data_IF_137927435622
#
_entry.id   IF_137927435622
#
_cell.length_a   1.000
_cell.length_b   1.000
_cell.length_c   1.000
_cell.angle_alpha   90.00
_cell.angle_beta   90.00
_cell.angle_gamma   90.00
#
_symmetry.space_group_name_H-M   'P 1'
#
loop_
_entity.id
_entity.type
_entity.pdbx_description
1 polymer ?
#
# COMPACT_ATOMS: atom_id res chain seq x y z
N UNK A 1 34.99 -0.36 13.44
CA UNK A 1 35.03 -0.07 14.83
C UNK A 1 34.97 -0.99 15.55
N UNK A 2 35.93 -1.34 16.62
CA UNK A 2 36.36 -2.62 17.26
C UNK A 2 35.67 -2.84 18.52
N UNK A 3 35.09 -3.53 18.70
CA UNK A 3 34.38 -4.01 20.31
C UNK A 3 35.51 -4.02 21.12
N UNK A 4 34.98 -3.92 22.54
CA UNK A 4 36.00 -4.36 23.40
C UNK A 4 35.30 -5.53 24.29
N UNK A 5 36.48 -6.00 24.88
CA UNK A 5 35.91 -7.56 25.31
C UNK A 5 35.73 -7.30 26.49
N UNK A 6 34.56 -8.10 26.91
CA UNK A 6 34.69 -8.03 28.88
C UNK A 6 34.71 -9.05 29.49
N UNK A 7 35.87 -9.46 30.57
CA UNK A 7 36.15 -9.91 31.38
C UNK A 7 35.35 -9.81 32.29
N UNK A 8 35.07 -10.63 32.86
CA UNK A 8 34.70 -11.06 34.79
C UNK A 8 34.79 -12.41 35.10
N UNK A 9 35.50 -13.20 35.90
CA UNK A 9 35.86 -12.59 37.18
C UNK A 9 35.39 -13.48 38.44
N UNK A 10 36.01 -14.97 38.46
CA UNK A 10 35.59 -15.24 39.39
C UNK A 10 35.98 -15.31 41.04
N UNK A 11 35.01 -15.08 42.14
CA UNK A 11 35.72 -15.56 43.26
C UNK A 11 34.49 -16.24 44.14
N UNK A 12 35.53 -17.11 44.96
CA UNK A 12 35.22 -18.03 45.46
C UNK A 12 34.80 -17.70 47.16
N UNK A 13 33.68 -17.74 47.90
CA UNK A 13 34.21 -17.41 49.11
C UNK A 13 33.19 -18.32 49.83
N UNK A 14 33.91 -18.88 51.03
CA UNK A 14 33.23 -20.15 52.08
C UNK A 14 32.63 -19.72 52.64
N UNK A 15 31.54 -20.69 53.16
CA UNK A 15 30.66 -20.98 54.42
C UNK A 15 31.29 -20.35 55.64
N UNK A 16 29.96 -19.73 56.58
CA UNK A 16 30.03 -19.90 58.05
C UNK A 16 28.84 -20.44 58.54
N UNK A 17 28.71 -21.04 59.07
CA UNK A 17 27.44 -22.07 59.90
C UNK A 17 27.16 -20.40 60.99
N UNK A 18 26.16 -20.62 61.61
CA UNK A 18 24.93 -19.97 62.47
C UNK A 18 23.91 -20.55 62.98
N UNK A 19 23.23 -20.67 64.31
CA UNK A 19 22.56 -21.71 64.94
C UNK A 19 20.98 -20.98 64.00
N UNK A 20 20.05 -22.14 63.72
CA UNK A 20 18.84 -21.79 64.03
C UNK A 20 17.85 -21.52 65.35
N UNK A 21 17.42 -20.15 65.66
CA UNK A 21 17.01 -19.88 66.38
C UNK A 21 15.58 -20.08 66.33
N UNK A 22 14.78 -21.01 66.13
CA UNK A 22 13.08 -21.31 65.72
C UNK A 22 11.84 -19.85 66.39
N UNK A 23 12.21 -19.04 65.66
CA UNK A 23 11.45 -17.84 65.88
C UNK A 23 10.52 -17.43 64.78
N UNK A 24 8.99 -17.94 64.87
CA UNK A 24 7.80 -17.22 64.22
C UNK A 24 8.00 -16.73 62.16
N UNK A 25 8.29 -18.31 61.45
CA UNK A 25 8.44 -17.84 60.53
C UNK A 25 7.44 -17.19 59.09
N UNK A 26 5.70 -17.00 59.92
CA UNK A 26 5.36 -16.79 59.54
C UNK A 26 4.94 -15.29 58.69
N UNK A 27 5.43 -14.47 59.14
CA UNK A 27 5.90 -12.86 58.88
C UNK A 27 6.78 -12.80 57.63
N UNK A 28 7.66 -13.46 57.53
CA UNK A 28 8.71 -13.73 56.35
C UNK A 28 8.28 -13.38 55.09
N UNK A 29 6.81 -14.93 55.07
CA UNK A 29 6.78 -15.44 53.61
C UNK A 29 5.84 -14.10 53.05
N UNK A 30 5.12 -13.44 53.88
CA UNK A 30 4.11 -12.55 53.38
C UNK A 30 4.74 -11.18 52.90
N UNK A 31 6.12 -10.78 53.62
CA UNK A 31 7.26 -10.23 52.87
C UNK A 31 7.70 -10.29 51.52
N UNK A 32 7.98 -11.44 51.55
CA UNK A 32 8.70 -11.60 50.46
C UNK A 32 7.75 -12.56 49.12
N UNK A 33 6.18 -12.38 49.61
CA UNK A 33 5.00 -12.66 48.16
C UNK A 33 5.08 -10.85 48.30
N UNK A 34 4.87 -9.86 49.13
CA UNK A 34 4.35 -9.09 48.37
C UNK A 34 5.68 -8.08 47.77
N UNK A 35 7.17 -8.42 47.83
CA UNK A 35 8.27 -8.27 46.79
C UNK A 35 8.15 -8.32 45.80
N UNK A 36 7.57 -10.11 45.57
CA UNK A 36 7.69 -11.10 44.07
C UNK A 36 6.51 -10.34 43.26
N UNK A 37 5.45 -9.90 43.99
CA UNK A 37 4.27 -9.43 43.02
C UNK A 37 4.59 -8.12 42.32
N UNK A 38 4.91 -7.02 43.45
CA UNK A 38 5.57 -6.04 43.35
C UNK A 38 6.85 -5.98 41.86
N UNK A 39 7.55 -6.75 41.92
CA UNK A 39 8.85 -6.98 40.61
C UNK A 39 7.96 -7.75 39.69
N UNK A 40 6.94 -8.37 39.90
CA UNK A 40 6.36 -9.09 38.27
C UNK A 40 5.51 -7.72 37.90
N UNK A 41 4.96 -6.99 38.87
CA UNK A 41 4.06 -5.89 38.29
C UNK A 41 4.99 -4.94 38.03
N UNK A 42 6.28 -4.29 38.00
CA UNK A 42 6.94 -3.69 37.38
C UNK A 42 7.38 -3.98 36.46
N UNK A 43 7.86 -5.18 36.34
CA UNK A 43 8.23 -5.91 34.87
C UNK A 43 7.51 -6.02 33.92
N UNK A 44 6.06 -6.40 34.57
CA UNK A 44 4.95 -6.21 33.41
C UNK A 44 4.91 -4.26 32.83
N UNK A 45 5.06 -3.39 33.70
CA UNK A 45 4.87 -2.00 33.20
C UNK A 45 6.38 -1.78 32.32
N UNK A 46 7.36 -2.19 32.78
CA UNK A 46 8.41 -2.35 31.53
C UNK A 46 8.28 -2.70 30.70
N UNK A 47 7.63 -4.21 30.23
CA UNK A 47 7.67 -4.47 28.97
C UNK A 47 6.11 -3.93 28.35
N UNK A 48 5.42 -3.57 28.91
CA UNK A 48 4.29 -2.71 28.11
C UNK A 48 5.04 -1.27 27.58
N UNK A 49 5.66 -0.87 28.54
CA UNK A 49 6.10 0.79 27.86
C UNK A 49 7.26 0.33 26.97
N UNK A 50 8.12 -0.53 27.13
CA UNK A 50 9.32 -0.82 26.03
C UNK A 50 8.24 -1.42 24.37
N UNK A 51 7.44 -1.78 24.85
CA UNK A 51 6.38 -2.04 23.33
C UNK A 51 5.68 -0.31 22.55
N UNK A 52 5.58 0.21 23.61
CA UNK A 52 4.86 1.28 23.22
C UNK A 52 6.23 2.04 22.89
N UNK A 53 7.35 2.32 23.25
CA UNK A 53 8.41 3.28 22.51
C UNK A 53 8.83 1.87 21.43
N UNK A 54 8.95 1.04 21.18
CA UNK A 54 9.15 0.35 19.78
C UNK A 54 7.86 0.73 18.92
N UNK A 55 7.21 0.95 19.44
CA UNK A 55 5.93 0.98 18.23
C UNK A 55 5.85 2.73 18.07
N UNK A 56 6.55 3.57 19.05
CA UNK A 56 6.43 4.92 18.62
C UNK A 56 8.01 5.23 17.47
N UNK A 57 8.50 4.45 17.74
CA UNK A 57 10.22 4.87 16.97
C UNK A 57 9.41 3.97 15.40
N UNK A 58 9.24 3.13 15.22
CA UNK A 58 8.62 2.46 14.50
C UNK A 58 8.17 3.05 13.27
N UNK A 59 7.31 4.24 13.70
CA UNK A 59 6.26 5.08 13.05
C UNK A 59 7.24 6.37 12.89
N UNK A 60 8.49 6.83 13.54
CA UNK A 60 9.27 7.81 13.57
C UNK A 60 9.80 7.46 12.21
N UNK A 61 10.61 6.25 11.90
CA UNK A 61 11.25 5.75 10.85
C UNK A 61 10.17 5.34 9.61
N UNK A 62 9.02 5.39 9.65
CA UNK A 62 7.85 5.46 8.69
C UNK A 62 7.49 6.96 8.27
N UNK A 63 8.04 7.75 8.95
CA UNK A 63 8.26 8.94 8.73
C UNK A 63 6.97 9.99 9.16
N UNK A 64 6.81 9.64 10.31
CA UNK A 64 5.65 10.33 11.56
C UNK A 64 6.59 11.56 12.33
N UNK A 65 6.90 12.00 11.60
CA UNK A 65 7.11 13.44 12.35
C UNK A 65 7.03 14.88 11.35
N UNK A 66 7.40 15.77 12.40
CA UNK A 66 6.89 17.57 12.34
C UNK A 66 7.01 17.64 10.48
N UNK A 67 8.06 17.82 10.23
CA UNK A 67 8.69 17.90 9.02
C UNK A 67 8.24 17.49 7.69
N UNK A 68 8.09 15.78 7.86
CA UNK A 68 7.46 15.41 7.02
C UNK A 68 5.94 16.03 6.44
N UNK A 69 4.95 15.59 8.02
CA UNK A 69 3.76 16.61 7.58
C UNK A 69 3.43 17.68 7.74
N UNK A 70 4.11 18.85 8.02
CA UNK A 70 4.49 19.74 7.05
C UNK A 70 4.67 19.64 6.10
N UNK A 71 5.63 19.25 5.11
CA UNK A 71 5.99 19.23 3.93
C UNK A 71 4.70 18.80 3.03
N UNK A 72 3.93 17.54 3.36
CA UNK A 72 2.68 16.80 2.77
C UNK A 72 1.67 17.60 2.76
N UNK A 73 1.37 18.56 3.76
CA UNK A 73 0.45 20.16 4.09
C UNK A 73 0.69 21.19 2.79
N UNK A 74 1.94 21.44 3.08
CA UNK A 74 2.08 22.21 2.34
C UNK A 74 2.26 22.04 0.41
N UNK A 75 2.05 20.37 0.45
CA UNK A 75 2.60 20.01 -0.70
C UNK A 75 0.94 20.14 -1.10
N UNK A 76 0.24 19.64 -0.29
CA UNK A 76 -1.26 19.46 -0.70
C UNK A 76 -1.50 20.79 -1.27
N UNK A 77 -1.52 21.95 0.04
CA UNK A 77 -1.50 23.63 -0.75
C UNK A 77 -1.37 24.09 -1.81
N UNK A 78 0.17 23.40 -1.91
CA UNK A 78 0.68 23.63 -3.38
C UNK A 78 -0.19 23.20 -4.79
N UNK A 79 -0.49 21.79 -4.96
CA UNK A 79 -1.48 21.48 -5.52
C UNK A 79 -2.61 22.09 -5.95
N UNK A 80 -3.29 22.12 -4.70
CA UNK A 80 -4.53 23.06 -5.07
C UNK A 80 -4.50 24.50 -4.91
N UNK A 81 -3.18 25.08 -5.13
CA UNK A 81 -3.36 26.79 -5.35
C UNK A 81 -3.03 26.52 -7.20
N UNK A 82 -2.23 25.73 -7.50
CA UNK A 82 -1.70 25.11 -9.20
C UNK A 82 -2.56 24.96 -9.33
N UNK A 83 -3.83 23.81 -9.09
CA UNK A 83 -5.10 23.91 -9.83
C UNK A 83 -6.24 24.30 -9.94
N UNK A 84 -5.89 25.04 -8.83
CA UNK A 84 -7.30 25.90 -8.94
C UNK A 84 -6.60 27.19 -9.63
N UNK A 85 -5.83 27.87 -9.46
CA UNK A 85 -5.92 29.10 -9.73
C UNK A 85 -4.94 29.41 -11.42
N UNK A 86 -4.05 28.16 -11.38
CA UNK A 86 -2.93 28.17 -12.79
C UNK A 86 -3.23 26.26 -13.29
N UNK A 87 -4.74 26.14 -13.66
CA UNK A 87 -4.62 25.30 -14.43
C UNK A 87 -3.80 24.85 -15.73
N UNK A 88 -3.16 25.75 -16.29
CA UNK A 88 -2.65 25.62 -17.28
C UNK A 88 -0.76 25.19 -17.42
N UNK A 89 -0.75 25.61 -15.97
CA UNK A 89 1.01 25.14 -15.03
C UNK A 89 0.45 24.05 -14.55
N UNK A 90 -0.50 23.59 -14.15
CA UNK A 90 -0.83 21.95 -13.23
C UNK A 90 0.26 21.12 -13.94
N UNK A 91 0.20 20.21 -14.88
CA UNK A 91 1.15 19.66 -15.52
C UNK A 91 2.37 19.55 -15.16
N UNK A 92 3.43 20.85 -14.79
CA UNK A 92 4.65 21.10 -14.57
C UNK A 92 4.67 20.83 -13.27
N UNK A 93 3.91 20.78 -12.23
CA UNK A 93 3.82 20.44 -11.34
C UNK A 93 3.43 19.41 -10.45
N UNK A 94 2.61 18.37 -11.23
CA UNK A 94 2.24 16.97 -11.29
C UNK A 94 3.72 16.48 -12.07
N UNK A 95 4.55 16.85 -13.29
CA UNK A 95 6.06 16.11 -13.50
C UNK A 95 7.06 16.31 -12.74
N UNK A 96 7.22 17.36 -12.05
CA UNK A 96 8.28 17.43 -10.71
C UNK A 96 8.08 16.67 -9.63
N UNK A 97 6.53 16.71 -9.07
CA UNK A 97 5.97 15.62 -8.20
C UNK A 97 6.22 14.07 -8.70
N UNK A 98 5.88 14.05 -9.61
CA UNK A 98 6.49 12.38 -9.89
C UNK A 98 7.71 12.42 -10.48
N UNK A 99 8.72 13.28 -10.91
CA UNK A 99 10.21 13.32 -10.91
C UNK A 99 11.02 13.08 -9.45
N UNK A 100 10.31 13.71 -8.09
CA UNK A 100 10.80 13.54 -6.62
C UNK A 100 9.75 12.21 -6.49
N UNK A 101 8.65 12.02 -6.52
CA UNK A 101 8.22 11.28 -5.54
C UNK A 101 8.54 9.22 -6.18
N UNK A 102 7.98 9.81 -7.40
CA UNK A 102 8.33 7.96 -8.16
C UNK A 102 10.25 7.36 -7.92
N UNK A 103 10.73 8.31 -7.82
CA UNK A 103 12.65 7.66 -7.47
C UNK A 103 12.58 7.47 -6.42
N UNK A 104 12.38 8.14 -5.45
CA UNK A 104 12.48 8.15 -3.98
C UNK A 104 11.44 6.75 -3.40
N UNK A 105 10.40 6.44 -3.71
CA UNK A 105 9.27 5.11 -3.95
C UNK A 105 9.68 4.24 -4.05
N UNK A 106 10.63 3.98 -5.41
CA UNK A 106 11.12 3.13 -6.05
C UNK A 106 12.25 2.35 -5.12
N UNK A 107 13.79 3.72 -5.07
CA UNK A 107 14.42 3.03 -3.41
C UNK A 107 14.22 2.59 -2.50
N UNK A 108 12.69 3.42 -1.77
CA UNK A 108 12.50 2.92 -0.74
C UNK A 108 11.83 1.20 -0.68
N UNK A 109 11.06 1.01 -1.97
CA UNK A 109 9.92 -0.20 -2.11
C UNK A 109 11.12 -1.46 -2.62
N UNK A 110 12.70 -0.88 -3.24
CA UNK A 110 13.78 -1.38 -3.75
C UNK A 110 14.29 -2.56 -1.94
N UNK A 111 14.38 -1.42 -1.16
CA UNK A 111 15.41 -1.51 0.13
C UNK A 111 14.52 -2.26 0.81
N UNK A 112 12.69 -1.91 1.14
CA UNK A 112 12.12 -2.73 2.00
C UNK A 112 12.50 -4.13 2.54
N UNK A 113 12.20 -4.24 3.58
CA UNK A 113 12.59 -5.54 4.22
C UNK A 113 11.29 -5.57 5.58
N UNK A 114 10.70 -7.34 5.34
CA UNK A 114 11.48 -8.27 4.57
C UNK A 114 11.30 -8.54 3.48
N UNK A 115 10.10 -8.11 2.62
CA UNK A 115 9.96 -8.16 1.45
C UNK A 115 10.12 -6.95 0.95
N UNK A 116 10.71 -7.10 -0.94
CA UNK A 116 10.74 -6.04 -2.09
C UNK A 116 9.57 -5.70 -2.25
N UNK A 117 9.02 -4.67 -2.35
CA UNK A 117 7.90 -4.26 -2.85
C UNK A 117 8.01 -3.42 -4.45
N UNK A 118 9.15 -4.15 -4.89
CA UNK A 118 9.29 -3.39 -6.72
C UNK A 118 8.25 -3.50 -7.24
N UNK A 119 8.06 -4.96 -7.38
CA UNK A 119 6.96 -5.66 -8.31
C UNK A 119 5.56 -4.39 -8.31
N UNK A 120 5.56 -3.48 -7.60
CA UNK A 120 4.25 -3.13 -7.04
C UNK A 120 3.80 -2.12 -8.71
N UNK A 121 5.33 -1.55 -9.59
CA UNK A 121 5.43 -0.66 -10.21
C UNK A 121 4.90 -2.00 -11.70
N UNK A 122 4.67 -3.08 -11.47
CA UNK A 122 4.19 -4.04 -12.45
C UNK A 122 2.32 -4.10 -12.42
N UNK A 123 2.02 -3.42 -10.79
CA UNK A 123 0.63 -2.79 -10.83
C UNK A 123 -0.49 -2.04 -11.88
N UNK A 124 -1.47 -2.23 -12.41
CA UNK A 124 -1.74 -1.08 -13.13
C UNK A 124 -1.92 0.50 -13.44
N UNK A 125 -2.22 0.61 -12.12
CA UNK A 125 -2.74 2.05 -11.86
C UNK A 125 -0.66 2.72 -11.64
N UNK A 126 -0.33 1.95 -11.23
CA UNK A 126 1.62 2.02 -11.77
C UNK A 126 1.90 2.43 -13.39
N UNK A 127 1.62 1.20 -14.29
CA UNK A 127 1.85 1.50 -15.32
C UNK A 127 1.51 2.56 -16.32
N UNK A 128 0.06 2.44 -15.80
CA UNK A 128 -0.60 4.21 -16.81
C UNK A 128 -0.34 5.36 -16.17
N UNK A 129 0.75 5.43 -15.19
CA UNK A 129 1.15 6.50 -14.33
C UNK A 129 2.38 6.83 -15.22
N UNK A 130 3.22 5.71 -15.67
CA UNK A 130 4.48 5.97 -16.05
C UNK A 130 3.41 6.04 -17.98
N UNK A 131 2.67 5.56 -18.81
CA UNK A 131 2.12 6.08 -19.89
C UNK A 131 1.49 7.24 -19.92
N UNK A 132 1.05 7.80 -18.51
CA UNK A 132 0.49 9.38 -18.57
C UNK A 132 2.03 9.93 -19.09
N UNK A 133 2.98 9.90 -18.10
CA UNK A 133 3.99 10.56 -18.24
C UNK A 133 4.61 10.57 -19.82
N UNK A 134 4.72 9.00 -20.43
CA UNK A 134 5.45 9.53 -21.46
C UNK A 134 4.34 9.64 -22.24
N UNK A 135 2.99 9.96 -22.58
CA UNK A 135 1.90 10.46 -23.22
C UNK A 135 1.84 12.08 -23.43
N UNK A 136 2.38 12.43 -21.92
CA UNK A 136 2.74 14.10 -21.82
C UNK A 136 4.28 14.24 -22.84
N UNK A 137 4.79 13.43 -22.46
CA UNK A 137 6.37 13.58 -23.20
C UNK A 137 6.20 13.60 -24.81
N UNK A 138 4.79 12.60 -25.25
CA UNK A 138 4.36 12.65 -26.82
C UNK A 138 3.99 14.01 -27.57
N UNK A 139 3.37 14.74 -26.30
CA UNK A 139 2.50 15.98 -26.89
C UNK A 139 3.32 17.52 -26.94
N UNK A 140 4.17 17.17 -25.97
CA UNK A 140 5.63 17.93 -25.68
C UNK A 140 6.97 18.09 -26.88
N UNK A 141 6.94 16.74 -27.50
CA UNK A 141 8.26 16.59 -28.42
C UNK A 141 8.67 17.09 -29.93
N UNK A 142 7.43 17.82 -29.92
CA UNK A 142 8.37 18.45 -31.69
C UNK A 142 9.35 19.55 -30.53
N UNK A 143 10.08 19.46 -29.81
CA UNK A 143 10.62 20.14 -29.10
C UNK A 143 12.26 20.71 -30.11
N UNK A 144 11.79 21.51 -30.92
CA UNK A 144 12.73 22.61 -32.37
C UNK A 144 13.05 21.26 -33.00
N UNK A 145 13.25 20.56 -34.15
CA UNK A 145 13.37 20.12 -35.41
C UNK A 145 15.19 20.02 -34.82
N UNK A 146 16.08 20.47 -34.35
CA UNK A 146 17.08 21.42 -33.35
C UNK A 146 17.41 20.10 -32.08
N UNK A 147 16.98 19.72 -31.48
CA UNK A 147 16.82 19.07 -30.70
C UNK A 147 16.80 17.38 -30.61
N UNK A 148 15.85 16.91 -31.07
CA UNK A 148 15.71 15.86 -31.60
C UNK A 148 15.00 15.33 -32.74
N UNK A 149 15.72 14.58 -34.31
CA UNK A 149 14.70 15.11 -35.51
C UNK A 149 13.82 13.87 -35.65
N UNK A 150 12.97 13.11 -34.49
CA UNK A 150 12.34 12.34 -33.99
C UNK A 150 10.67 13.17 -34.50
N UNK A 151 9.95 13.18 -35.45
CA UNK A 151 8.52 13.18 -35.64
C UNK A 151 7.74 12.17 -35.25
N UNK A 152 6.93 12.90 -33.70
CA UNK A 152 6.02 11.23 -33.26
C UNK A 152 5.20 11.22 -34.36
N UNK A 153 4.22 10.65 -35.27
CA UNK A 153 3.44 10.29 -35.61
C UNK A 153 1.75 10.61 -34.89
N UNK A 154 1.21 11.87 -36.09
CA UNK A 154 0.06 12.61 -35.26
C UNK A 154 -1.30 11.48 -34.48
N UNK A 155 -1.30 10.02 -35.31
CA UNK A 155 -1.82 8.82 -34.91
C UNK A 155 -1.23 8.14 -33.55
N UNK A 156 -0.09 8.23 -33.09
CA UNK A 156 0.51 8.08 -32.28
C UNK A 156 0.10 9.07 -30.81
N UNK A 157 0.28 10.62 -31.51
CA UNK A 157 -0.13 11.33 -29.78
C UNK A 157 -1.65 11.37 -29.74
N UNK A 158 -2.40 11.08 -30.72
CA UNK A 158 -3.80 11.58 -31.01
C UNK A 158 -4.41 9.92 -30.16
N UNK A 159 -4.14 8.79 -30.65
CA UNK A 159 -4.49 7.73 -29.42
C UNK A 159 -3.85 7.92 -28.34
N UNK A 160 -2.76 8.18 -28.21
CA UNK A 160 -2.22 7.95 -26.25
C UNK A 160 -3.03 8.99 -25.58
N UNK A 161 -3.15 10.47 -26.16
CA UNK A 161 -3.78 11.03 -25.58
C UNK A 161 -5.11 10.99 -25.09
N UNK A 162 -6.05 10.24 -26.14
CA UNK A 162 -7.11 9.49 -25.81
C UNK A 162 -7.55 8.32 -24.88
N UNK A 163 -6.42 7.60 -24.87
CA UNK A 163 -6.47 6.49 -23.94
C UNK A 163 -5.90 7.30 -22.41
N UNK A 164 -5.35 8.02 -22.15
CA UNK A 164 -4.77 9.13 -21.21
C UNK A 164 -6.26 10.11 -20.61
N UNK A 165 -7.20 10.39 -21.53
CA UNK A 165 -8.41 10.65 -20.82
C UNK A 165 -9.20 9.57 -20.04
N UNK A 166 -9.54 8.87 -21.20
CA UNK A 166 -9.94 7.12 -20.55
C UNK A 166 -9.90 6.83 -19.20
N UNK A 167 -8.19 5.91 -19.30
CA UNK A 167 -7.99 5.89 -18.38
C UNK A 167 -7.65 6.72 -16.79
N UNK A 168 -7.41 8.14 -16.87
CA UNK A 168 -7.22 9.49 -15.88
C UNK A 168 -8.55 9.70 -15.78
N UNK A 169 -9.56 9.66 -16.31
CA UNK A 169 -11.37 10.12 -15.80
C UNK A 169 -11.72 9.04 -15.44
N UNK A 170 -11.40 7.40 -15.99
CA UNK A 170 -12.02 6.35 -15.36
C UNK A 170 -11.57 5.18 -14.42
N UNK A 171 -10.66 4.49 -14.93
CA UNK A 171 -9.84 3.87 -13.73
C UNK A 171 -9.30 4.42 -12.41
N UNK A 172 -8.57 5.57 -12.74
CA UNK A 172 -7.80 5.75 -11.34
C UNK A 172 -8.51 7.16 -10.55
N UNK A 173 -9.39 7.70 -11.20
CA UNK A 173 -10.42 8.08 -10.51
C UNK A 173 -11.38 7.13 -10.29
N UNK A 174 -12.00 6.21 -10.59
CA UNK A 174 -12.51 5.16 -9.57
C UNK A 174 -11.43 4.33 -8.81
N UNK A 175 -10.67 3.89 -8.95
CA UNK A 175 -9.96 3.71 -8.20
C UNK A 175 -9.51 4.82 -6.77
N UNK A 176 -9.30 5.73 -6.70
CA UNK A 176 -9.27 7.04 -5.39
C UNK A 176 -10.49 6.48 -4.79
N UNK A 177 -11.79 6.66 -5.58
CA UNK A 177 -12.83 6.12 -4.90
C UNK A 177 -13.40 5.14 -4.11
N UNK A 178 -12.35 4.12 -4.53
CA UNK A 178 -12.67 2.48 -4.09
C UNK A 178 -11.79 1.82 -2.92
N UNK A 179 -10.63 3.10 -3.65
CA UNK A 179 -9.22 2.28 -2.62
C UNK A 179 -8.93 2.80 -0.87
N UNK A 180 -9.07 1.76 -0.10
CA UNK A 180 -9.11 2.67 1.55
C UNK A 180 -7.71 3.01 1.35
N UNK A 181 -6.41 2.55 1.07
CA UNK A 181 -5.40 3.35 0.99
C UNK A 181 -5.23 4.56 0.18
N UNK A 182 -6.10 4.54 -0.57
CA UNK A 182 -5.80 6.28 -1.43
C UNK A 182 -6.50 7.04 -0.19
N UNK A 183 -5.37 8.10 0.74
CA UNK A 183 -6.10 8.56 1.95
C UNK A 183 -4.77 10.11 1.71
N UNK A 184 -5.49 11.27 2.34
CA UNK A 184 -4.38 12.24 2.48
C UNK A 184 -3.89 11.57 4.41
N UNK A 185 -2.27 11.56 3.92
CA UNK A 185 -1.40 11.05 4.86
C UNK A 185 -0.70 11.73 5.22
N UNK A 186 -0.17 12.94 5.45
CA UNK A 186 0.70 13.62 5.03
C UNK A 186 2.18 13.78 5.30
N UNK A 187 2.39 13.03 6.17
CA UNK A 187 3.67 12.21 7.13
C UNK A 187 4.17 11.39 6.21
N UNK A 188 3.00 10.49 5.89
CA UNK A 188 3.19 9.20 5.16
C UNK A 188 3.67 8.89 3.40
N UNK A 189 4.92 8.67 3.23
CA UNK A 189 5.02 9.61 1.97
C UNK A 189 4.92 8.12 0.89
N UNK A 190 4.28 6.75 1.58
CA UNK A 190 3.99 5.85 0.76
C UNK A 190 2.86 6.39 0.30
N UNK A 191 1.83 6.74 1.37
CA UNK A 191 0.50 7.03 0.87
C UNK A 191 0.44 8.32 0.16
N UNK A 192 1.19 8.87 0.92
CA UNK A 192 1.25 10.45 -0.33
C UNK A 192 1.83 10.27 -1.68
N UNK A 193 3.02 9.10 -1.95
CA UNK A 193 2.99 8.61 -3.39
C UNK A 193 1.63 8.17 -3.68
N UNK A 194 0.90 7.14 -3.41
CA UNK A 194 -0.01 6.36 -3.05
C UNK A 194 -1.49 7.49 -3.94
N UNK A 195 -1.73 8.35 -3.08
CA UNK A 195 -2.54 9.33 -3.20
C UNK A 195 -2.40 10.31 -5.02
N UNK A 196 -1.14 10.54 -4.88
CA UNK A 196 -0.56 11.21 -6.17
C UNK A 196 -0.34 10.35 -7.08
N UNK A 197 -0.44 9.31 -7.39
CA UNK A 197 -0.79 8.56 -8.62
C UNK A 197 -2.22 7.85 -8.95
N UNK A 198 -3.18 7.95 -8.34
CA UNK A 198 -4.51 8.03 -8.71
C UNK A 198 -5.13 8.93 -8.31
N UNK A 199 -4.95 10.12 -7.31
CA UNK A 199 -6.20 11.69 -7.65
C UNK A 199 -5.73 12.93 -8.28
N UNK A 200 -3.80 12.64 -8.45
CA UNK A 200 -3.57 13.65 -9.79
C UNK A 200 -3.86 13.54 -11.18
N UNK A 201 -3.64 12.17 -11.79
CA UNK A 201 -3.73 12.15 -13.22
C UNK A 201 -5.32 12.60 -13.72
N UNK A 202 -6.08 11.82 -13.15
CA UNK A 202 -7.57 12.74 -13.51
C UNK A 202 -7.61 14.77 -13.04
N UNK A 203 -6.81 15.08 -12.36
CA UNK A 203 -6.78 16.18 -12.61
C UNK A 203 -6.06 17.00 -13.61
N UNK A 204 -4.83 16.29 -13.51
CA UNK A 204 -3.76 16.49 -14.80
C UNK A 204 -4.89 16.59 -16.22
N UNK A 205 -5.61 15.30 -16.62
CA UNK A 205 -6.91 14.75 -17.65
C UNK A 205 -8.01 16.40 -17.31
N UNK A 206 -8.36 16.86 -16.43
CA UNK A 206 -9.17 17.69 -15.88
C UNK A 206 -8.79 19.60 -16.77
N UNK A 207 -7.63 19.66 -16.10
CA UNK A 207 -6.95 20.91 -17.14
C UNK A 207 -6.11 21.00 -18.50
N UNK A 208 -6.35 19.49 -18.92
CA UNK A 208 -5.63 19.37 -20.38
C UNK A 208 -7.07 19.36 -21.04
N UNK A 209 -8.48 18.46 -20.56
CA UNK A 209 -9.56 18.89 -21.50
C UNK A 209 -10.57 19.80 -21.11
N UNK A 210 -10.59 20.70 -20.22
CA UNK A 210 -11.17 21.96 -19.78
C UNK A 210 -10.51 23.25 -19.70
N UNK A 211 -8.93 23.26 -19.93
CA UNK A 211 -8.74 24.48 -20.33
C UNK A 211 -6.92 24.67 -21.31
N UNK A 212 -7.82 23.58 -22.43
CA UNK A 212 -6.89 23.68 -23.30
C UNK A 212 -6.64 24.70 -24.03
N UNK A 213 -7.30 25.17 -23.92
CA UNK A 213 -7.12 26.82 -24.29
C UNK A 213 -6.18 27.90 -23.86
N UNK A 214 -6.35 27.71 -22.85
CA UNK A 214 -5.29 28.33 -21.48
C UNK A 214 -4.07 27.54 -21.49
N UNK A 215 -3.35 26.25 -21.88
CA UNK A 215 -2.68 25.98 -21.85
C UNK A 215 -1.78 26.19 -23.41
N UNK A 216 -2.74 25.98 -24.47
CA UNK A 216 -2.07 26.64 -25.55
C UNK A 216 -1.92 28.31 -25.56
N UNK A 217 -2.28 28.98 -24.83
CA UNK A 217 -2.04 29.84 -25.31
C UNK A 217 -0.36 30.55 -24.18
N UNK A 218 -0.93 29.80 -22.91
CA UNK A 218 0.48 29.86 -22.34
C UNK A 218 1.24 29.40 -22.70
N UNK A 219 1.47 27.94 -23.24
CA UNK A 219 2.65 27.42 -24.14
C UNK A 219 2.24 27.20 -25.49
N UNK A 220 2.51 28.08 -26.55
CA UNK A 220 1.95 27.69 -28.01
C UNK A 220 2.83 27.09 -28.90
N UNK A 221 3.95 26.87 -28.64
CA UNK A 221 4.76 25.87 -29.48
C UNK A 221 5.07 24.69 -28.59
N UNK A 222 4.39 24.75 -26.86
CA UNK A 222 4.94 22.99 -26.44
C UNK A 222 4.09 21.90 -26.76
N UNK A 223 2.62 22.66 -26.90
CA UNK A 223 1.89 21.68 -27.00
C UNK A 223 1.25 21.71 -28.00
N UNK A 224 0.86 20.44 -29.08
CA UNK A 224 0.32 20.13 -30.27
C UNK A 224 -1.33 19.89 -29.85
N UNK A 225 -1.88 21.14 -28.57
CA UNK A 225 -3.34 20.42 -28.32
C UNK A 225 -4.49 20.80 -29.36
N UNK A 226 -3.78 22.14 -30.62
CA UNK A 226 -4.99 21.70 -31.74
C UNK A 226 -5.25 20.91 -32.64
N UNK A 227 -4.65 19.70 -32.53
CA UNK A 227 -4.45 18.57 -33.38
C UNK A 227 -5.39 17.60 -32.48
N UNK A 228 -5.48 17.82 -31.36
CA UNK A 228 -6.25 16.92 -30.32
C UNK A 228 -7.24 17.22 -29.07
N UNK A 229 -7.87 18.33 -30.07
CA UNK A 229 -8.39 19.36 -28.69
C UNK A 229 -10.17 18.72 -28.93
N UNK A 230 -11.30 19.28 -27.75
CA UNK A 230 -11.93 18.57 -27.38
C UNK A 230 -12.66 18.39 -28.77
N UNK A 231 -13.07 19.04 -29.63
CA UNK A 231 -13.82 18.72 -31.65
C UNK A 231 -13.25 17.94 -31.40
N UNK A 232 -12.09 17.09 -31.54
CA UNK A 232 -11.52 15.63 -32.12
C UNK A 232 -11.89 14.41 -31.19
N UNK A 233 -12.50 14.49 -29.58
CA UNK A 233 -12.36 13.65 -28.65
C UNK A 233 -13.90 12.79 -28.98
N UNK A 234 -13.60 11.71 -29.39
CA UNK A 234 -14.67 10.86 -30.04
C UNK A 234 -14.77 9.90 -28.60
N UNK A 235 -15.89 10.03 -27.88
CA UNK A 235 -15.11 8.55 -26.82
C UNK A 235 -16.02 7.12 -26.96
N UNK A 236 -17.13 6.78 -27.77
CA UNK A 236 -17.40 5.47 -28.50
C UNK A 236 -17.34 5.76 -30.17
N UNK A 237 -16.97 4.70 -30.51
CA UNK A 237 -16.77 4.41 -32.06
C UNK A 237 -18.15 4.82 -32.57
N UNK A 238 -18.88 5.28 -33.41
CA UNK A 238 -19.93 6.52 -34.35
C UNK A 238 -20.42 5.02 -34.58
N UNK A 239 -19.99 3.84 -35.08
CA UNK A 239 -20.55 2.27 -35.94
C UNK A 239 -21.00 1.67 -34.72
N UNK A 240 -20.56 1.59 -33.91
CA UNK A 240 -21.18 0.34 -32.80
C UNK A 240 -21.41 1.09 -31.49
N UNK A 241 -21.34 2.01 -31.11
CA UNK A 241 -21.72 2.77 -29.43
C UNK A 241 -21.27 1.95 -28.59
N UNK A 242 -21.64 1.91 -27.60
CA UNK A 242 -20.85 1.62 -26.25
C UNK A 242 -19.91 -0.02 -26.37
N UNK A 243 -20.72 -0.41 -26.63
CA UNK A 243 -20.75 -2.35 -27.04
C UNK A 243 -19.76 -2.43 -28.54
N UNK A 244 -18.52 -2.66 -27.95
CA UNK A 244 -17.39 -2.89 -29.11
C UNK A 244 -16.11 -4.16 -28.42
N UNK A 245 -15.73 -4.76 -29.10
CA UNK A 245 -14.47 -5.44 -29.21
C UNK A 245 -13.06 -4.75 -28.83
N UNK A 246 -12.21 -5.70 -28.22
CA UNK A 246 -10.78 -4.93 -27.87
C UNK A 246 -10.26 -4.49 -28.70
N UNK A 247 -9.95 -3.46 -29.29
CA UNK A 247 -9.19 -3.00 -31.13
C UNK A 247 -10.17 -2.12 -32.01
N UNK A 248 -11.65 -3.13 -31.66
CA UNK A 248 -12.08 -2.61 -32.92
C UNK A 248 -13.00 -0.64 -32.38
N UNK A 249 -12.86 -0.46 -31.12
CA UNK A 249 -12.95 1.18 -31.07
C UNK A 249 -11.26 1.68 -31.11
N UNK A 250 -10.61 1.79 -31.89
CA UNK A 250 -8.90 2.46 -31.98
C UNK A 250 -9.61 3.75 -32.36
N UNK A 251 -8.68 4.82 -31.78
CA UNK A 251 -9.19 5.89 -32.18
C UNK A 251 -10.51 7.05 -31.37
N UNK A 252 -11.04 6.41 -30.55
CA UNK A 252 -11.82 6.84 -29.73
C UNK A 252 -11.53 6.54 -27.99
N UNK A 253 -11.66 7.10 -27.03
CA UNK A 253 -11.16 7.06 -25.22
C UNK A 253 -11.63 6.01 -25.13
N UNK A 254 -12.89 5.18 -25.32
CA UNK A 254 -13.20 3.62 -24.83
C UNK A 254 -12.56 3.08 -25.54
N UNK A 255 -12.43 3.13 -26.94
CA UNK A 255 -11.62 1.65 -27.20
C UNK A 255 -9.95 2.11 -27.14
N UNK A 256 -9.81 2.88 -27.16
CA UNK A 256 -7.88 2.95 -26.85
C UNK A 256 -7.90 2.74 -25.26
N UNK A 257 -8.22 3.55 -24.31
CA UNK A 257 -8.59 2.86 -22.76
C UNK A 257 -8.78 1.39 -22.77
N UNK A 258 -9.21 0.87 -23.27
CA UNK A 258 -9.49 -0.78 -23.60
C UNK A 258 -8.66 -1.47 -23.80
N UNK A 259 -8.10 -0.87 -25.11
CA UNK A 259 -7.07 -1.84 -25.93
C UNK A 259 -5.57 -1.68 -24.33
N UNK A 260 -4.78 -0.49 -24.26
CA UNK A 260 -4.05 -0.03 -23.38
C UNK A 260 -4.37 -0.58 -22.23
N UNK A 261 -5.39 -1.30 -21.71
CA UNK A 261 -6.29 -2.34 -20.40
C UNK A 261 -5.63 -3.65 -20.97
N UNK A 262 -5.80 -3.85 -21.82
CA UNK A 262 -5.51 -5.35 -22.59
C UNK A 262 -4.40 -5.67 -22.90
N UNK A 263 -3.54 -4.41 -23.11
CA UNK A 263 -1.89 -4.80 -23.35
C UNK A 263 -1.30 -5.04 -21.99
N UNK A 264 -2.12 -4.67 -20.86
CA UNK A 264 -1.05 -4.73 -19.30
C UNK A 264 -1.94 -6.08 -18.43
N UNK A 265 -3.14 -6.04 -18.93
CA UNK A 265 -4.11 -7.31 -18.13
C UNK A 265 -3.62 -8.57 -18.93
N UNK A 266 -3.41 -9.04 -19.89
CA UNK A 266 -3.26 -10.26 -20.42
C UNK A 266 -1.52 -10.64 -20.15
N UNK A 267 -0.43 -10.17 -20.61
CA UNK A 267 0.83 -10.38 -19.72
C UNK A 267 0.83 -10.32 -17.92
N UNK A 268 0.21 -9.60 -17.58
CA UNK A 268 0.14 -9.54 -16.16
C UNK A 268 -0.72 -10.50 -15.14
N UNK A 269 -1.60 -11.22 -15.84
CA UNK A 269 -3.01 -12.35 -15.61
C UNK A 269 -1.33 -13.53 -16.04
N UNK A 270 -1.17 -13.57 -16.98
CA UNK A 270 -0.41 -14.56 -17.29
C UNK A 270 0.48 -14.83 -16.85
N UNK A 271 1.70 -13.61 -16.17
CA UNK A 271 3.11 -13.65 -15.73
C UNK A 271 2.78 -14.29 -13.74
N UNK A 272 1.11 -13.36 -13.45
CA UNK A 272 0.98 -13.38 -12.11
C UNK A 272 0.73 -15.72 -12.11
N UNK A 273 -0.23 -15.83 -13.18
CA UNK A 273 -0.64 -17.31 -12.53
C UNK A 273 0.64 -18.36 -13.18
N UNK A 274 1.55 -17.73 -13.77
CA UNK A 274 2.66 -18.95 -14.10
C UNK A 274 3.58 -19.19 -12.92
N UNK A 275 4.04 -17.85 -12.54
CA UNK A 275 5.04 -17.44 -11.62
C UNK A 275 4.65 -16.89 -10.67
N UNK A 276 4.04 -15.61 -10.58
CA UNK A 276 3.97 -14.47 -9.57
C UNK A 276 3.06 -14.95 -8.73
N UNK A 277 2.09 -15.77 -8.73
CA UNK A 277 1.59 -16.59 -7.20
C UNK A 277 2.66 -17.38 -6.13
N UNK A 278 3.50 -17.39 -6.93
CA UNK A 278 4.28 -18.43 -6.26
C UNK A 278 5.61 -17.86 -5.34
N UNK A 279 5.75 -16.14 -5.73
CA UNK A 279 6.61 -15.52 -4.64
C UNK A 279 6.53 -15.46 -3.44
N UNK A 280 5.23 -15.25 -2.64
CA UNK A 280 5.28 -15.11 -1.62
C UNK A 280 5.10 -16.57 -0.72
N UNK A 281 5.21 -17.60 -1.38
CA UNK A 281 4.93 -19.08 -1.01
C UNK A 281 5.72 -19.51 0.05
N UNK A 282 5.42 -20.10 1.09
CA UNK A 282 6.04 -20.86 2.31
C UNK A 282 6.36 -22.65 1.99
N UNK A 283 5.60 -22.88 1.72
CA UNK A 283 5.31 -24.58 2.01
C UNK A 283 5.92 -25.30 1.18
N UNK A 284 5.57 -24.92 -0.26
CA UNK A 284 5.87 -25.52 -1.58
C UNK A 284 7.51 -25.35 -1.80
N UNK A 285 8.36 -24.69 -1.15
CA UNK A 285 9.89 -24.42 -1.52
C UNK A 285 10.69 -25.66 -1.93
N UNK A 286 11.01 -25.68 -3.02
CA UNK A 286 12.12 -26.76 -3.42
C UNK A 286 13.20 -26.82 -1.98
N UNK A 287 13.24 -27.81 -1.37
CA UNK A 287 14.29 -28.23 -0.30
C UNK A 287 15.52 -27.80 -0.95
N UNK A 288 16.72 -26.99 -0.48
CA UNK A 288 18.19 -26.97 -0.62
C UNK A 288 18.71 -28.41 -0.37
N UNK A 289 20.18 -28.89 -1.20
CA UNK A 289 20.65 -29.60 -0.92
C UNK A 289 20.83 -29.94 0.59
N UNK A 290 21.04 -28.74 1.51
CA UNK A 290 20.81 -29.50 2.64
C UNK A 290 19.32 -29.89 3.37
N UNK A 291 18.27 -30.21 2.76
CA UNK A 291 17.30 -30.34 2.63
C UNK A 291 16.14 -29.21 3.84
N UNK A 292 16.71 -28.24 4.19
CA UNK A 292 16.50 -27.01 4.78
C UNK A 292 15.15 -26.20 3.56
N UNK A 293 14.35 -25.54 3.88
CA UNK A 293 13.52 -24.57 2.89
C UNK A 293 14.73 -23.78 2.71
N UNK A 294 14.72 -23.40 1.35
CA UNK A 294 14.71 -22.43 0.43
C UNK A 294 14.42 -20.87 1.39
N UNK A 295 15.27 -19.75 1.47
CA UNK A 295 14.74 -18.76 2.23
C UNK A 295 13.62 -17.81 1.36
N UNK A 296 12.83 -17.36 2.17
CA UNK A 296 11.04 -17.16 1.49
C UNK A 296 11.47 -15.92 0.37
N UNK A 297 10.88 -15.39 -0.75
CA UNK A 297 11.62 -14.71 -1.35
C UNK A 297 11.40 -13.39 -1.06
N UNK A 298 12.22 -12.73 -1.72
CA UNK A 298 12.54 -11.73 -1.40
C UNK A 298 11.59 -10.30 -2.16
N UNK A 299 10.07 -10.93 -2.79
CA UNK A 299 9.27 -10.06 -3.34
C UNK A 299 7.82 -10.33 -3.24
N UNK A 300 7.59 -9.19 -3.35
CA UNK A 300 6.22 -8.89 -2.78
C UNK A 300 5.32 -8.31 -4.54
N UNK A 301 3.97 -8.49 -4.53
CA UNK A 301 3.10 -7.66 -5.50
C UNK A 301 2.00 -6.49 -4.60
N UNK A 302 1.35 -5.96 -5.43
CA UNK A 302 0.32 -5.23 -5.20
C UNK A 302 -1.16 -6.54 -4.81
N UNK A 303 -1.45 -7.57 -5.66
CA UNK A 303 -1.90 -8.47 -5.61
C UNK A 303 -1.39 -8.92 -4.26
N UNK A 304 -0.76 -9.28 -3.37
CA UNK A 304 -0.23 -10.32 -2.40
C UNK A 304 -0.30 -9.24 -1.62
N UNK A 305 -0.14 -7.94 -1.16
CA UNK A 305 -0.62 -7.10 -0.38
C UNK A 305 -1.74 -6.99 0.20
N UNK A 306 -2.78 -7.06 -1.16
CA UNK A 306 -3.90 -7.09 -0.75
C UNK A 306 -4.73 -7.83 -0.23
N UNK A 307 -4.15 -9.01 -1.12
CA UNK A 307 -4.65 -10.16 -0.19
C UNK A 307 -4.51 -10.32 1.31
N UNK A 308 -3.36 -10.28 2.03
CA UNK A 308 -2.80 -9.93 3.23
C UNK A 308 -3.61 -9.06 4.45
N UNK A 309 -4.20 -8.39 3.51
CA UNK A 309 -5.29 -7.33 4.43
C UNK A 309 -7.06 -7.69 4.35
N UNK A 310 -6.54 -8.91 5.22
CA UNK A 310 -8.38 -9.62 5.28
C UNK A 310 -9.22 -9.73 3.73
N UNK A 311 -8.57 -9.66 2.73
CA UNK A 311 -9.77 -9.57 1.65
C UNK A 311 -9.94 -11.23 1.26
N UNK A 312 -9.24 -11.86 1.28
CA UNK A 312 -8.48 -13.19 1.40
C UNK A 312 -9.30 -14.17 2.06
N UNK A 313 -9.93 -13.80 3.35
CA UNK A 313 -10.59 -14.37 4.05
C UNK A 313 -12.02 -14.56 3.81
N UNK A 314 -12.51 -13.05 3.26
CA UNK A 314 -13.38 -12.71 2.73
C UNK A 314 -13.90 -13.90 1.29
N UNK A 315 -13.16 -14.06 0.65
CA UNK A 315 -13.38 -15.21 -0.71
C UNK A 315 -13.06 -16.18 0.10
N UNK A 316 -12.08 -16.71 0.75
CA UNK A 316 -12.33 -17.90 2.06
C UNK A 316 -13.43 -18.07 1.94
N UNK A 317 -14.48 -17.69 2.91
CA UNK A 317 -15.82 -17.79 3.17
C UNK A 317 -16.61 -17.93 1.82
N UNK A 318 -16.39 -16.91 0.71
CA UNK A 318 -17.53 -17.68 -0.88
C UNK A 318 -17.16 -18.77 -0.78
N UNK A 319 -15.60 -19.12 -0.74
CA UNK A 319 -15.30 -20.85 -1.44
C UNK A 319 -15.63 -21.94 -0.62
N UNK A 320 -16.26 -21.66 0.78
CA UNK A 320 -16.43 -22.61 1.97
C UNK A 320 -15.46 -22.84 2.70
N UNK A 321 -14.26 -22.15 2.55
CA UNK A 321 -12.81 -22.28 3.20
C UNK A 321 -13.15 -21.87 5.02
N UNK A 322 -12.74 -22.43 5.96
CA UNK A 322 -12.66 -21.99 7.30
C UNK A 322 -11.66 -20.62 7.38
N UNK A 323 -12.26 -19.94 8.15
CA UNK A 323 -11.31 -18.77 8.52
C UNK A 323 -9.80 -18.70 9.06
N UNK A 324 -10.00 -20.18 9.83
CA UNK A 324 -8.97 -20.77 9.86
C UNK A 324 -7.82 -21.13 8.66
N UNK A 325 -8.24 -21.70 7.36
CA UNK A 325 -7.43 -22.32 6.48
C UNK A 325 -6.97 -20.91 5.63
N UNK A 326 -8.15 -20.17 5.29
CA UNK A 326 -7.90 -18.59 5.43
C UNK A 326 -6.65 -17.82 5.99
N UNK A 327 -6.49 -17.74 6.91
CA UNK A 327 -5.01 -16.85 7.66
C UNK A 327 -4.16 -18.19 7.34
N UNK A 328 -4.20 -19.17 7.68
CA UNK A 328 -2.97 -20.10 7.45
C UNK A 328 -2.57 -19.74 5.67
N UNK A 329 -3.45 -19.55 4.87
CA UNK A 329 -3.09 -19.66 3.68
C UNK A 329 -1.75 -17.83 3.23
N UNK A 330 -2.89 -16.91 4.29
CA UNK A 330 -2.39 -15.76 4.23
C UNK A 330 -0.78 -15.87 4.74
N UNK A 331 -0.64 -16.31 6.22
CA UNK A 331 0.46 -16.39 6.84
C UNK A 331 1.44 -17.38 5.66
N UNK A 332 1.49 -18.10 5.28
CA UNK A 332 1.65 -19.00 4.56
C UNK A 332 2.52 -18.27 3.11
N UNK A 333 1.76 -17.54 3.22
CA UNK A 333 1.69 -16.75 1.23
C UNK A 333 1.06 -17.86 0.11
N UNK A 334 -0.05 -18.84 0.42
CA UNK A 334 -0.67 -20.12 -0.23
C UNK A 334 -1.46 -19.99 -1.11
N UNK A 335 -1.64 -18.72 -1.52
CA UNK A 335 -2.80 -18.75 -2.39
C UNK A 335 -3.06 -18.98 -3.98
N UNK A 336 -4.52 -19.39 -3.90
CA UNK A 336 -4.95 -20.17 -5.10
C UNK A 336 -5.38 -19.36 -6.14
N UNK A 337 -4.33 -19.96 -7.78
CA UNK A 337 -5.29 -19.63 -9.10
C UNK A 337 -6.47 -19.10 -8.74
N UNK A 338 -7.53 -19.79 -8.37
CA UNK A 338 -8.79 -19.60 -8.63
C UNK A 338 -8.76 -18.11 -8.05
N UNK A 339 -8.73 -17.79 -6.84
CA UNK A 339 -8.70 -16.67 -5.55
C UNK A 339 -8.04 -15.50 -6.46
N UNK A 340 -6.65 -15.65 -7.53
CA UNK A 340 -6.45 -14.78 -8.23
C UNK A 340 -7.44 -14.72 -9.60
N UNK A 341 -7.67 -15.28 -10.04
CA UNK A 341 -8.51 -15.41 -11.53
C UNK A 341 -9.62 -14.89 -10.96
N UNK A 342 -10.81 -14.73 -9.76
CA UNK A 342 -11.79 -13.86 -9.29
C UNK A 342 -11.76 -13.04 -9.20
N UNK A 343 -10.33 -12.24 -8.21
CA UNK A 343 -9.76 -10.75 -8.48
C UNK A 343 -9.76 -10.41 -9.76
N UNK A 344 -9.00 -10.87 -10.28
CA UNK A 344 -8.64 -10.10 -12.08
C UNK A 344 -10.09 -10.24 -12.31
N UNK A 345 -10.68 -10.95 -12.55
CA UNK A 345 -11.96 -10.81 -12.89
C UNK A 345 -12.47 -9.59 -13.06
N UNK A 346 -13.16 -9.52 -11.52
CA UNK A 346 -13.62 -8.43 -10.45
C UNK A 346 -12.84 -7.33 -11.07
N UNK A 347 -11.50 -6.87 -11.34
CA UNK A 347 -10.49 -5.55 -11.33
C UNK A 347 -11.26 -5.62 -13.18
N UNK A 348 -11.02 -6.04 -14.00
CA UNK A 348 -11.54 -6.09 -15.16
C UNK A 348 -12.84 -5.72 -15.41
N UNK A 349 -13.61 -6.13 -14.30
CA UNK A 349 -15.12 -5.70 -14.80
C UNK A 349 -15.60 -3.94 -14.02
N UNK A 350 -14.49 -4.02 -12.96
CA UNK A 350 -14.91 -2.57 -12.46
C UNK A 350 -13.59 -1.33 -13.11
N UNK A 351 -12.69 -1.54 -13.72
CA UNK A 351 -12.12 -0.74 -14.93
C UNK A 351 -12.51 -0.72 -15.92
N UNK A 352 -13.50 -1.98 -16.80
CA UNK A 352 -14.46 -1.53 -18.01
C UNK A 352 -15.45 -0.60 -17.19
N UNK A 353 -16.35 -0.81 -16.24
CA UNK A 353 -17.28 0.49 -16.03
C UNK A 353 -16.76 1.88 -15.69
N UNK A 354 -15.77 1.54 -15.30
CA UNK A 354 -15.26 3.04 -14.80
C UNK A 354 -14.63 3.88 -15.90
N UNK A 355 -14.40 3.01 -17.14
CA UNK A 355 -13.87 3.65 -18.21
C UNK A 355 -14.87 3.98 -18.84
N UNK A 356 -15.87 3.06 -18.86
CA UNK A 356 -17.53 3.30 -20.28
C UNK A 356 -18.44 3.95 -19.10
N UNK A 357 -18.64 4.16 -17.94
CA UNK A 357 -19.12 4.88 -17.33
C UNK A 357 -18.92 6.39 -16.50
N UNK A 358 -17.65 6.28 -15.76
CA UNK A 358 -16.99 7.36 -14.89
C UNK A 358 -16.31 8.29 -16.22
N UNK A 359 -15.50 7.58 -17.14
CA UNK A 359 -14.97 8.74 -18.26
C UNK A 359 -15.69 9.03 -18.81
N UNK A 360 -16.89 8.35 -19.58
CA UNK A 360 -17.56 9.14 -20.06
C UNK A 360 -18.67 10.65 -19.41
N UNK A 361 -19.10 10.08 -17.92
CA UNK A 361 -19.43 11.42 -17.87
C UNK A 361 -18.97 12.61 -17.36
N UNK A 362 -17.09 11.92 -17.09
CA UNK A 362 -16.23 13.33 -17.15
C UNK A 362 -16.10 13.91 -17.87
N UNK A 363 -16.58 13.24 -18.99
CA UNK A 363 -16.22 13.76 -20.55
C UNK A 363 -17.10 14.56 -21.25
N UNK A 364 -18.83 14.02 -20.73
CA UNK A 364 -19.87 15.24 -20.63
C UNK A 364 -20.11 16.72 -20.33
N UNK A 365 -19.02 16.79 -19.14
CA UNK A 365 -19.42 18.02 -18.50
C UNK A 365 -18.42 18.38 -17.65
N UNK A 366 -17.48 19.31 -17.74
CA UNK A 366 -16.69 20.27 -16.58
C UNK A 366 -17.28 20.06 -15.59
N UNK A 367 -18.52 20.68 -15.78
CA UNK A 367 -18.98 20.65 -14.15
C UNK A 367 -19.05 19.24 -13.37
N UNK A 368 -19.63 18.14 -14.22
CA UNK A 368 -19.56 17.00 -13.41
C UNK A 368 -18.25 16.38 -13.10
N UNK A 369 -17.32 16.39 -13.99
CA UNK A 369 -15.81 15.82 -13.95
C UNK A 369 -14.92 16.74 -12.23
N UNK A 370 -15.69 18.01 -12.34
CA UNK A 370 -15.31 18.92 -11.00
C UNK A 370 -15.99 18.20 -9.79
N UNK A 371 -17.52 18.08 -9.70
CA UNK A 371 -17.80 17.59 -9.10
C UNK A 371 -17.76 15.99 -8.50
N UNK A 372 -17.00 15.38 -9.28
CA UNK A 372 -16.27 14.09 -9.02
C UNK A 372 -15.18 14.24 -8.32
N UNK A 373 -14.27 14.75 -8.94
CA UNK A 373 -13.00 15.52 -8.28
C UNK A 373 -13.13 16.05 -7.03
N UNK A 374 -13.99 17.04 -6.72
CA UNK A 374 -14.49 17.13 -5.01
C UNK A 374 -14.60 16.02 -4.43
N UNK A 375 -15.98 15.18 -4.85
CA UNK A 375 -16.09 14.13 -3.98
C UNK A 375 -14.88 13.55 -3.35
N UNK A 376 -14.38 12.94 -4.84
CA UNK A 376 -13.09 12.02 -4.43
C UNK A 376 -12.02 12.63 -2.81
N UNK A 377 -11.51 14.00 -3.04
CA UNK A 377 -11.28 14.88 -2.53
C UNK A 377 -11.34 14.73 -1.17
N UNK A 378 -12.80 14.73 -1.06
CA UNK A 378 -13.40 14.73 0.36
C UNK A 378 -13.76 14.07 1.04
N UNK A 379 -13.72 12.19 0.02
CA UNK A 379 -13.60 11.16 0.44
C UNK A 379 -12.15 10.85 0.78
N UNK A 380 -10.78 11.41 0.25
CA UNK A 380 -9.55 11.10 0.54
C UNK A 380 -8.96 11.43 2.00
N UNK A 381 -9.88 12.88 2.29
CA UNK A 381 -9.71 13.73 3.62
C UNK A 381 -10.14 12.76 4.62
N UNK A 382 -11.20 12.72 4.42
CA UNK A 382 -12.16 11.54 5.15
C UNK A 382 -11.29 10.21 6.01
N UNK A 383 -10.92 9.34 4.88
CA UNK A 383 -9.95 8.55 5.25
C UNK A 383 -8.67 8.75 5.69
N UNK A 384 -7.99 10.10 5.42
CA UNK A 384 -6.52 10.42 5.95
C UNK A 384 -7.27 10.43 8.17
N UNK A 385 -8.54 11.28 7.66
CA UNK A 385 -8.43 11.45 9.06
C UNK A 385 -9.09 10.36 10.15
N UNK A 386 -9.95 9.67 9.21
CA UNK A 386 -10.14 8.45 10.17
C UNK A 386 -8.34 7.41 10.44
N UNK A 387 -7.81 7.43 9.67
CA UNK A 387 -6.48 6.89 10.26
C UNK A 387 -5.52 7.84 11.14
N UNK A 388 -5.58 9.10 10.95
CA UNK A 388 -5.33 9.85 12.43
C UNK A 388 -5.57 9.55 13.51
N UNK A 389 -7.42 9.21 13.48
CA UNK A 389 -8.01 8.98 14.71
C UNK A 389 -7.65 7.79 15.45
N UNK A 390 -7.40 6.78 14.35
CA UNK A 390 -7.05 5.65 14.50
C UNK A 390 -5.86 5.32 15.41
N UNK A 391 -4.78 5.91 14.87
CA UNK A 391 -3.32 6.39 15.57
C UNK A 391 -3.04 6.65 16.80
N UNK A 392 -4.02 7.62 17.16
CA UNK A 392 -4.02 8.68 18.34
C UNK A 392 -5.04 8.06 19.41
N UNK A 393 -5.79 7.00 18.69
CA UNK A 393 -7.19 6.44 20.23
C UNK A 393 -6.46 5.06 20.44
N UNK A 394 -6.68 4.43 19.21
CA UNK A 394 -6.40 2.92 19.20
C UNK A 394 -5.46 2.34 19.22
N UNK A 395 -4.79 2.37 18.12
CA UNK A 395 -3.36 1.96 18.26
C UNK A 395 -2.64 1.50 19.67
N UNK A 396 -2.77 2.69 20.49
CA UNK A 396 -1.89 2.56 21.80
C UNK A 396 -2.35 1.64 22.82
N UNK A 397 -4.08 1.63 22.70
CA UNK A 397 -4.68 0.72 23.15
C UNK A 397 -4.80 -0.33 23.10
N UNK A 398 -4.59 -0.98 21.80
CA UNK A 398 -4.28 -2.23 21.39
C UNK A 398 -3.03 -2.84 21.14
N UNK A 399 -1.88 -2.37 21.07
CA UNK A 399 -0.59 -2.75 21.40
C UNK A 399 -0.52 -2.94 23.10
N UNK A 400 -1.00 -2.20 23.73
CA UNK A 400 -0.87 -2.41 25.37
C UNK A 400 -1.67 -3.70 25.64
N UNK A 401 -2.95 -3.88 24.79
CA UNK A 401 -4.16 -4.73 25.34
C UNK A 401 -2.97 -6.19 24.79
N UNK A 402 -2.38 -6.53 23.67
CA UNK A 402 -1.75 -7.16 23.26
C UNK A 402 -1.19 -7.94 23.98
N UNK A 403 -0.02 -6.87 24.55
CA UNK A 403 1.14 -7.29 25.34
C UNK A 403 0.61 -7.81 27.13
N UNK A 404 -0.50 -6.80 27.76
CA UNK A 404 -1.28 -7.44 28.27
C UNK A 404 -1.93 -9.24 28.11
N UNK A 405 -2.20 -9.38 27.00
CA UNK A 405 -3.21 -10.72 26.79
C UNK A 405 -1.81 -11.60 26.77
N UNK A 406 -0.76 -11.00 25.89
CA UNK A 406 0.59 -12.54 26.32
C UNK A 406 0.89 -12.53 27.13
N UNK A 407 1.06 -11.63 28.21
CA UNK A 407 1.30 -11.58 29.71
C UNK A 407 0.53 -12.77 30.31
N UNK A 408 -1.00 -12.56 30.21
CA UNK A 408 -1.82 -13.32 31.24
C UNK A 408 -1.59 -14.58 30.65
N UNK A 409 -1.40 -14.99 29.09
CA UNK A 409 -1.12 -16.92 28.61
C UNK A 409 -0.09 -17.20 29.66
N UNK A 410 1.03 -16.00 29.67
CA UNK A 410 2.27 -16.62 30.26
C UNK A 410 1.91 -17.32 31.71
N UNK A 411 1.05 -16.79 31.93
CA UNK A 411 0.77 -16.46 33.96
C UNK A 411 -0.07 -18.02 33.74
N UNK A 412 -0.98 -18.04 33.32
CA UNK A 412 -1.84 -19.10 33.31
C UNK A 412 -0.98 -20.43 32.33
N UNK A 413 -0.34 -20.11 32.05
CA UNK A 413 0.69 -21.63 31.57
C UNK A 413 1.35 -21.86 32.94
N UNK A 414 1.44 -21.00 33.71
CA UNK A 414 2.42 -21.74 34.65
C UNK A 414 1.57 -22.48 35.85
N UNK A 415 0.43 -21.91 35.62
CA UNK A 415 -0.53 -22.58 37.04
C UNK A 415 -0.76 -23.62 36.50
N UNK A 416 -0.74 -23.87 35.04
CA UNK A 416 -1.26 -25.67 34.56
C UNK A 416 0.23 -27.00 34.81
N UNK A 417 0.95 -26.34 34.48
CA UNK A 417 2.06 -26.75 34.65
C UNK A 417 2.88 -27.09 36.01
N UNK A 418 2.30 -26.18 37.28
CA UNK A 418 2.69 -26.74 38.82
C UNK A 418 1.19 -27.71 39.40
N UNK A 419 0.49 -28.15 38.73
CA UNK A 419 -0.97 -28.26 39.21
C UNK A 419 -0.91 -29.83 39.07
N UNK A 420 0.04 -29.98 37.75
CA UNK A 420 0.44 -31.39 37.32
C UNK A 420 0.98 -32.32 37.84
N UNK A 421 2.18 -31.30 38.37
CA UNK A 421 3.49 -32.17 39.16
C UNK A 421 2.99 -32.31 40.37
N UNK A 422 1.87 -32.10 41.11
CA UNK A 422 2.05 -32.02 42.59
C UNK A 422 0.72 -33.76 42.53
N UNK A 423 0.35 -33.81 41.50
CA UNK A 423 -1.03 -34.67 41.40
C UNK A 423 0.22 -36.40 40.73
N UNK A 424 1.13 -36.30 40.69
CA UNK A 424 2.00 -37.35 40.51
C UNK A 424 2.77 -37.82 41.52
N UNK A 425 3.48 -36.73 42.26
CA UNK A 425 4.07 -36.79 43.58
C UNK A 425 3.11 -38.06 44.38
N UNK A 426 1.51 -37.47 44.20
CA UNK A 426 0.65 -38.32 45.27
C UNK A 426 0.26 -39.94 44.80
N UNK A 427 0.75 -40.14 43.56
CA UNK A 427 0.52 -41.24 42.88
C UNK A 427 1.87 -42.08 43.47
N UNK A 428 3.02 -41.93 43.27
CA UNK A 428 4.01 -42.14 43.77
C UNK A 428 4.24 -42.80 45.46
N UNK A 429 3.63 -42.16 46.17
CA UNK A 429 3.56 -42.62 47.79
C UNK A 429 2.90 -43.69 47.76
N UNK A 430 2.19 -44.23 47.11
CA UNK A 430 0.68 -45.67 47.40
C UNK A 430 1.20 -46.27 46.79
N UNK A 431 2.36 -46.60 45.85
CA UNK A 431 3.17 -48.26 45.39
C UNK A 431 4.51 -48.41 46.13
#
# INVERSE_FOLDING_TARGET
>A
MTDPAVMNGATDERTNGAEETNGNNDDDDDTQLRLSMSNIQADTIRKVLTAVQRHERERIQEGFNEWNFAAGVLNTMLVAYIFGNFPEHFWLLWLLEAAALIPRKIWQDWHALPLRQILYYVDYCWVMTFVIIFSLYFLCVNWTPQFMPIEIPYEWRKNMYLAVLGVGCGPLLGATAAMPFVAMVFHDNKMMTSLFIHATPPMLVYSFQWHAEEIVQAWPSFFRLEDVGPAEVTFFPPDKGPFFWPGQGLGTVAGNATALYCIWFIPYCTWMSLMGLDLTRKVRRKKGSDGLPLPTSKYDTAFHSIFRDGVHEGMGYYFGRSPEESRRQQTEGDYRTRDFLVIMTMHAICVWLATMMVAYVCLLSKKIHAALLWLIIVLTVFRGAQQYVYWVTSMSSKAVQEEFAEILKDVEGINIDNHDNDNNNTKKKNQ
#
